data_IF_677706310239
#
_entry.id   IF_677706310239
#
_cell.length_a   1.000
_cell.length_b   1.000
_cell.length_c   1.000
_cell.angle_alpha   90.00
_cell.angle_beta   90.00
_cell.angle_gamma   90.00
#
_symmetry.space_group_name_H-M   'P 1'
#
loop_
_entity.id
_entity.type
_entity.pdbx_description
1 polymer ?
#
# COMPACT_ATOMS: atom_id res chain seq x y z
N UNK A 1 26.96 -36.87 9.91
CA UNK A 1 26.99 -34.85 9.83
C UNK A 1 27.26 -34.38 8.52
N UNK A 2 27.85 -34.95 7.55
CA UNK A 2 28.67 -34.20 6.60
C UNK A 2 26.89 -34.43 5.38
N UNK A 3 26.19 -34.93 5.65
CA UNK A 3 24.77 -35.08 4.88
C UNK A 3 24.34 -33.88 5.27
N UNK A 4 24.22 -33.45 6.47
CA UNK A 4 23.24 -31.98 6.96
C UNK A 4 24.16 -30.77 5.96
N UNK A 5 25.66 -30.60 5.88
CA UNK A 5 26.09 -29.66 5.17
C UNK A 5 25.50 -29.96 3.35
N UNK A 6 25.86 -30.89 3.09
CA UNK A 6 25.38 -31.27 1.80
C UNK A 6 23.93 -30.26 1.03
N UNK A 7 22.74 -30.63 1.82
CA UNK A 7 22.07 -30.23 1.92
C UNK A 7 21.47 -28.95 1.88
N UNK A 8 22.59 -28.20 2.96
CA UNK A 8 22.28 -26.89 3.08
C UNK A 8 23.02 -26.56 1.67
N UNK A 9 23.99 -26.59 1.63
CA UNK A 9 24.66 -26.18 0.12
C UNK A 9 23.94 -25.78 -0.97
N UNK A 10 23.07 -27.32 -1.34
CA UNK A 10 22.24 -27.70 -2.15
C UNK A 10 20.98 -26.55 -2.34
N UNK A 11 20.85 -25.98 -1.03
CA UNK A 11 19.52 -25.42 -0.57
C UNK A 11 19.79 -23.49 -1.41
N UNK A 12 21.30 -23.89 -0.85
CA UNK A 12 21.47 -22.09 -1.23
C UNK A 12 22.08 -21.81 -2.91
N UNK A 13 22.66 -22.88 -2.94
CA UNK A 13 22.50 -22.63 -4.49
C UNK A 13 21.52 -22.65 -5.60
N UNK A 14 20.67 -23.74 -4.76
CA UNK A 14 19.05 -23.27 -5.65
C UNK A 14 18.51 -22.51 -5.34
N UNK A 15 18.78 -21.59 -4.14
CA UNK A 15 18.20 -19.85 -3.73
C UNK A 15 18.81 -18.79 -4.42
N UNK A 16 20.22 -18.92 -4.61
CA UNK A 16 21.03 -18.09 -5.48
C UNK A 16 20.39 -18.22 -7.08
N UNK A 17 20.23 -19.39 -7.74
CA UNK A 17 19.96 -19.40 -8.98
C UNK A 17 18.63 -18.58 -9.01
N UNK A 18 17.42 -19.06 -8.05
CA UNK A 18 16.25 -18.55 -8.09
C UNK A 18 16.62 -17.35 -7.95
N UNK A 19 17.17 -16.43 -7.19
CA UNK A 19 17.18 -14.76 -7.09
C UNK A 19 17.86 -14.55 -8.47
N UNK A 20 18.98 -14.87 -8.89
CA UNK A 20 19.85 -14.60 -9.91
C UNK A 20 19.39 -14.69 -11.18
N UNK A 21 19.09 -16.17 -11.73
CA UNK A 21 18.31 -16.73 -12.76
C UNK A 21 17.03 -16.86 -13.46
N UNK A 22 16.27 -16.75 -12.26
CA UNK A 22 14.76 -16.74 -12.35
C UNK A 22 14.52 -14.93 -12.59
N UNK A 23 13.63 -14.45 -13.16
CA UNK A 23 13.12 -13.28 -13.62
C UNK A 23 13.29 -12.22 -12.80
N UNK A 24 14.08 -11.08 -13.51
CA UNK A 24 14.78 -10.22 -12.90
C UNK A 24 13.05 -9.41 -11.70
N UNK A 25 13.52 -9.52 -10.66
CA UNK A 25 12.22 -8.99 -9.91
C UNK A 25 12.03 -7.48 -9.45
N UNK A 26 11.39 -7.31 -11.25
CA UNK A 26 11.17 -5.68 -11.69
C UNK A 26 10.44 -4.74 -10.44
N UNK A 27 9.68 -5.22 -9.81
CA UNK A 27 8.46 -5.04 -9.13
C UNK A 27 9.43 -4.79 -7.64
N UNK A 28 9.21 -3.68 -6.95
CA UNK A 28 9.23 -4.01 -5.46
C UNK A 28 7.85 -5.24 -4.52
N UNK A 29 8.80 -4.98 -3.67
CA UNK A 29 8.28 -6.37 -3.20
C UNK A 29 6.96 -5.97 -2.00
N UNK A 30 7.00 -4.77 -2.20
CA UNK A 30 6.05 -4.04 -1.38
C UNK A 30 4.16 -3.86 -2.43
N UNK A 31 4.36 -4.04 -3.50
CA UNK A 31 3.47 -3.63 -4.11
C UNK A 31 2.20 -2.67 -4.19
N UNK A 32 3.25 -1.66 -3.47
CA UNK A 32 2.73 -0.31 -2.71
C UNK A 32 2.25 -0.69 -1.79
N UNK A 33 2.51 -1.32 -0.49
CA UNK A 33 1.74 -1.82 0.59
C UNK A 33 2.68 -1.26 1.43
N UNK A 34 4.05 -1.04 1.12
CA UNK A 34 5.39 -0.57 2.25
C UNK A 34 4.61 1.20 3.38
N UNK A 35 5.41 1.70 3.66
CA UNK A 35 4.95 2.69 4.90
C UNK A 35 5.59 3.54 3.90
N UNK A 36 6.27 4.04 2.91
CA UNK A 36 6.55 5.06 1.92
C UNK A 36 5.16 4.74 0.64
N UNK A 37 4.40 3.87 0.62
CA UNK A 37 3.69 3.77 -0.86
C UNK A 37 2.13 4.46 -0.94
N UNK A 38 1.79 5.10 0.46
CA UNK A 38 0.55 6.10 0.58
C UNK A 38 1.50 7.24 0.77
N UNK A 39 1.98 8.38 0.31
CA UNK A 39 2.20 9.66 0.65
C UNK A 39 1.22 10.39 0.96
N UNK A 40 1.35 11.63 2.07
CA UNK A 40 0.31 12.09 1.59
C UNK A 40 0.50 13.47 0.78
N UNK A 41 -0.39 13.88 -0.07
CA UNK A 41 -0.68 14.89 -1.23
C UNK A 41 -0.45 16.23 -0.46
N UNK A 42 -0.12 17.61 -1.40
CA UNK A 42 -0.49 18.94 -0.91
C UNK A 42 -2.07 19.11 -0.54
N UNK A 43 -2.94 18.26 -0.32
CA UNK A 43 -4.56 18.42 -0.21
C UNK A 43 -4.57 17.75 1.40
N UNK A 44 -3.94 17.05 1.65
CA UNK A 44 -3.62 16.29 3.11
C UNK A 44 -4.41 14.53 2.91
N UNK A 45 -4.35 14.69 1.49
CA UNK A 45 -5.15 13.10 1.40
C UNK A 45 -4.06 11.98 0.87
N UNK A 46 -4.32 10.79 1.56
CA UNK A 46 -3.38 9.53 1.01
C UNK A 46 -3.41 9.49 -0.41
N UNK A 47 -2.29 9.39 -1.08
CA UNK A 47 -2.15 8.65 -2.53
C UNK A 47 -1.34 7.50 -2.67
N UNK A 48 -1.76 6.55 -3.57
CA UNK A 48 -0.68 5.19 -4.06
C UNK A 48 -0.04 5.51 -4.84
N UNK A 49 0.93 4.89 -4.63
CA UNK A 49 2.30 5.26 -5.79
C UNK A 49 2.45 4.33 -6.91
N UNK A 50 1.51 3.28 -6.38
CA UNK A 50 1.41 2.39 -8.01
C UNK A 50 0.15 1.50 -7.67
N UNK A 51 -0.03 0.23 -8.87
CA UNK A 51 -1.13 -0.30 -9.34
C UNK A 51 -1.02 -1.86 -8.51
N UNK A 52 -2.31 -2.10 -8.29
CA UNK A 52 -2.45 -3.32 -7.84
C UNK A 52 -2.94 -4.19 -8.69
N UNK A 53 -4.40 -4.32 -8.50
CA UNK A 53 -5.32 -4.84 -9.83
C UNK A 53 -6.28 -3.91 -10.25
N UNK A 54 -6.42 -2.65 -9.10
CA UNK A 54 -7.19 -1.76 -9.92
C UNK A 54 -6.89 -0.19 -9.55
N UNK A 55 -6.32 0.90 -10.12
CA UNK A 55 -5.74 2.37 -9.88
C UNK A 55 -6.53 3.30 -8.53
N UNK A 56 -6.95 2.31 -7.66
CA UNK A 56 -7.77 3.14 -6.62
C UNK A 56 -6.70 4.08 -6.17
N UNK A 57 -7.25 5.36 -6.03
CA UNK A 57 -6.13 6.11 -5.26
C UNK A 57 -4.77 6.42 -5.85
N UNK A 58 -4.58 6.14 -7.00
CA UNK A 58 -3.32 6.44 -8.05
C UNK A 58 -3.43 7.99 -8.72
N UNK A 59 -2.63 8.63 -8.48
CA UNK A 59 -2.08 9.84 -9.55
C UNK A 59 -2.69 9.78 -10.80
N UNK A 60 -3.52 10.79 -11.21
CA UNK A 60 -3.46 11.03 -13.03
C UNK A 60 -2.13 11.28 -12.84
N UNK A 61 -1.38 11.32 -14.21
CA UNK A 61 -0.12 11.52 -15.19
C UNK A 61 -0.70 11.86 -16.41
N UNK A 62 0.52 13.03 -16.61
CA UNK A 62 0.10 13.42 -18.33
C UNK A 62 0.24 11.89 -19.26
N UNK A 63 0.74 11.16 -18.98
CA UNK A 63 1.30 9.75 -19.86
C UNK A 63 0.04 8.82 -19.49
N UNK A 64 -0.37 8.81 -18.19
CA UNK A 64 -1.87 7.74 -18.01
C UNK A 64 -2.95 8.52 -18.75
N UNK A 65 -3.35 9.78 -18.94
CA UNK A 65 -4.45 10.38 -19.99
C UNK A 65 -4.10 10.25 -21.38
N UNK A 66 -2.81 10.04 -21.97
CA UNK A 66 -2.43 10.01 -23.01
C UNK A 66 -2.49 8.25 -23.93
N UNK A 67 -2.25 7.42 -22.97
CA UNK A 67 -1.75 5.75 -23.59
C UNK A 67 -3.16 5.52 -23.30
N UNK A 68 -3.51 5.10 -24.38
CA UNK A 68 -5.29 4.38 -24.78
C UNK A 68 -5.30 3.09 -24.63
N UNK A 69 -4.37 2.48 -24.82
CA UNK A 69 -4.50 1.23 -24.06
C UNK A 69 -4.23 0.28 -22.91
N UNK A 70 -4.76 1.47 -22.27
CA UNK A 70 -4.86 1.33 -20.35
C UNK A 70 -6.43 1.16 -20.34
N UNK A 71 -6.68 -0.13 -20.20
CA UNK A 71 -8.07 -0.45 -20.02
C UNK A 71 -8.74 0.63 -18.74
N UNK A 72 -7.97 0.16 -17.62
CA UNK A 72 -7.98 0.94 -16.54
C UNK A 72 -7.25 1.59 -15.91
N UNK A 73 -7.65 3.22 -15.91
CA UNK A 73 -6.98 4.54 -16.03
C UNK A 73 -7.41 5.43 -14.42
N UNK A 74 -6.50 5.59 -14.16
CA UNK A 74 -6.65 6.28 -12.77
C UNK A 74 -7.41 7.45 -13.38
N UNK A 75 -8.66 8.30 -12.61
CA UNK A 75 -9.58 8.78 -12.56
C UNK A 75 -10.08 9.24 -11.79
N UNK A 76 -11.49 9.89 -11.95
CA UNK A 76 -12.46 10.91 -11.04
C UNK A 76 -13.13 9.43 -10.28
N UNK A 77 -13.39 8.21 -10.98
CA UNK A 77 -14.00 6.88 -11.10
C UNK A 77 -12.75 6.27 -9.98
N UNK A 78 -12.12 6.14 -9.67
CA UNK A 78 -10.77 5.63 -8.65
C UNK A 78 -10.48 6.37 -7.74
N UNK A 79 -10.70 7.54 -7.36
CA UNK A 79 -10.52 8.58 -6.75
C UNK A 79 -9.10 8.97 -6.75
N UNK A 80 -8.48 9.38 -7.91
CA UNK A 80 -6.95 10.23 -8.30
C UNK A 80 -6.73 11.00 -7.57
N UNK A 81 -8.02 11.63 -6.67
CA UNK A 81 -7.18 12.90 -5.73
C UNK A 81 -6.91 12.53 -4.53
N UNK A 82 -6.75 11.04 -4.25
CA UNK A 82 -6.55 10.55 -2.67
C UNK A 82 -7.78 10.41 -1.63
N UNK A 83 -7.43 10.11 -0.86
CA UNK A 83 -8.48 9.70 0.10
C UNK A 83 -8.53 10.07 1.65
N UNK A 84 -9.10 10.00 2.34
CA UNK A 84 -8.87 10.38 3.88
C UNK A 84 -9.38 8.83 4.41
N UNK A 85 -8.77 8.38 5.74
CA UNK A 85 -9.32 7.34 5.79
C UNK A 85 -10.77 7.23 6.40
N UNK A 86 -11.64 7.97 6.48
CA UNK A 86 -13.33 7.90 6.92
C UNK A 86 -13.77 7.53 5.08
N UNK A 87 -13.16 7.84 4.23
CA UNK A 87 -13.83 7.84 2.95
C UNK A 87 -13.53 6.84 2.13
N UNK A 88 -12.92 5.92 2.94
CA UNK A 88 -12.30 3.96 2.60
C UNK A 88 -13.62 3.33 2.74
N UNK A 89 -14.24 2.72 1.59
CA UNK A 89 -15.18 1.80 1.97
C UNK A 89 -16.16 2.06 1.11
N UNK A 90 -17.07 1.32 0.83
CA UNK A 90 -18.92 0.87 0.20
C UNK A 90 -19.02 2.32 0.25
N UNK A 91 -19.68 2.96 -0.94
CA UNK A 91 -20.23 4.24 -0.71
C UNK A 91 -20.79 4.48 0.01
N UNK A 92 -22.21 3.60 0.49
CA UNK A 92 -22.84 3.47 1.44
C UNK A 92 -22.63 3.99 2.95
N UNK A 93 -21.28 3.34 3.13
CA UNK A 93 -20.71 3.85 4.44
C UNK A 93 -19.69 5.22 4.51
N UNK A 94 -19.85 5.81 3.37
CA UNK A 94 -19.04 6.81 3.19
C UNK A 94 -19.81 8.20 4.13
N UNK A 95 -19.14 8.50 5.35
CA UNK A 95 -19.62 9.78 5.91
C UNK A 95 -20.07 9.31 7.20
N UNK A 96 -20.54 7.66 7.32
CA UNK A 96 -21.07 7.27 8.80
C UNK A 96 -20.02 6.26 9.73
N UNK A 97 -20.21 6.95 10.78
CA UNK A 97 -19.75 6.76 12.27
C UNK A 97 -18.42 7.31 11.83
N UNK A 98 -18.20 8.39 12.11
CA UNK A 98 -16.78 9.65 11.90
C UNK A 98 -16.89 10.03 13.47
N UNK A 99 -18.19 10.61 13.94
CA UNK A 99 -17.94 10.92 15.11
C UNK A 99 -17.95 10.13 16.02
N UNK A 100 -18.25 8.42 15.81
CA UNK A 100 -18.07 7.43 16.86
C UNK A 100 -16.17 7.30 16.66
N UNK A 101 -15.60 7.39 15.83
CA UNK A 101 -14.33 7.19 15.38
C UNK A 101 -13.72 8.42 15.52
N UNK A 102 -14.07 9.53 15.66
CA UNK A 102 -13.05 10.74 16.28
C UNK A 102 -13.20 10.34 18.38
N UNK A 103 -14.00 10.13 18.36
CA UNK A 103 -14.58 10.00 19.78
C UNK A 103 -13.50 8.86 20.58
N UNK A 104 -13.30 7.86 19.67
CA UNK A 104 -12.48 6.79 20.05
C UNK A 104 -10.66 7.07 19.79
N UNK A 105 -11.00 7.91 18.63
CA UNK A 105 -9.03 8.35 18.43
C UNK A 105 -8.75 9.33 19.56
N UNK A 106 -9.98 10.15 20.17
CA UNK A 106 -9.29 10.63 21.80
C UNK A 106 -9.54 9.98 22.91
N UNK A 107 -10.70 8.87 23.06
CA UNK A 107 -10.02 7.89 24.10
C UNK A 107 -9.17 7.14 24.32
N UNK A 108 -8.55 6.85 22.95
CA UNK A 108 -7.17 6.24 22.42
C UNK A 108 -5.91 7.13 23.19
N UNK A 109 -5.91 8.42 22.83
CA UNK A 109 -4.74 9.38 22.96
C UNK A 109 -4.85 9.82 24.37
N UNK A 110 -5.73 9.92 24.84
CA UNK A 110 -5.94 9.68 26.70
C UNK A 110 -5.34 8.52 26.66
N UNK A 111 -5.51 7.18 27.05
CA UNK A 111 -4.90 5.71 27.23
C UNK A 111 -3.22 6.00 26.96
N UNK A 112 -2.87 6.38 25.98
CA UNK A 112 -1.25 6.49 25.21
C UNK A 112 -0.39 7.21 26.26
N UNK A 113 -1.32 9.11 26.41
CA UNK A 113 -0.59 9.47 27.57
C UNK A 113 -0.45 8.59 28.77
N UNK A 114 -1.61 8.26 29.51
CA UNK A 114 -1.76 7.50 30.75
C UNK A 114 -0.64 6.47 30.79
N UNK A 115 -0.83 5.81 29.97
CA UNK A 115 0.93 4.52 29.65
C UNK A 115 2.59 5.32 29.92
N UNK A 116 2.57 6.37 29.25
CA UNK A 116 3.86 6.58 29.34
C UNK A 116 4.32 7.52 31.42
N UNK A 117 2.88 7.88 31.24
CA UNK A 117 3.29 8.58 32.50
C UNK A 117 3.06 7.58 33.78
N UNK A 118 2.95 6.74 33.78
CA UNK A 118 2.98 5.11 34.87
C UNK A 118 4.22 4.36 35.00
#
# INVERSE_FOLDING_TARGET
>A
FWIKHLTIIIFNIRAFFIRHCTLPRIYPDDFGQGPKSCPMNEYGRYQRTGYVFEPWYVKETWFSKILPFIKKRPGPMYKSQGFKAEEVGPEKFVGKGIEEMEKDAENMKKRAIFQVES
#
